data_IF_253872558860
#
_entry.id   IF_253872558860
#
_cell.length_a   1.000
_cell.length_b   1.000
_cell.length_c   1.000
_cell.angle_alpha   90.00
_cell.angle_beta   90.00
_cell.angle_gamma   90.00
#
_symmetry.space_group_name_H-M   'P 1'
#
loop_
_entity.id
_entity.type
_entity.pdbx_description
1 polymer ?
#
# COMPACT_ATOMS: atom_id res chain seq x y z
N UNK A 1 -20.10 12.54 22.36
CA UNK A 1 -19.15 13.34 21.54
C UNK A 1 -18.07 12.68 20.93
N UNK A 2 -18.41 12.13 19.63
CA UNK A 2 -17.42 10.97 19.18
C UNK A 2 -16.37 11.78 18.64
N UNK A 3 -15.37 11.63 19.23
CA UNK A 3 -13.88 11.42 19.16
C UNK A 3 -13.50 10.91 17.59
N UNK A 4 -13.57 11.25 16.23
CA UNK A 4 -13.29 10.60 15.53
C UNK A 4 -11.91 10.51 15.41
N UNK A 5 -11.30 9.91 15.62
CA UNK A 5 -9.63 9.77 15.84
C UNK A 5 -9.01 10.13 14.20
N UNK A 6 -8.79 11.63 14.09
CA UNK A 6 -7.89 11.87 12.56
C UNK A 6 -6.91 10.60 12.28
N UNK A 7 -7.43 9.94 11.53
CA UNK A 7 -6.00 9.34 10.98
C UNK A 7 -5.50 9.82 9.94
N UNK A 8 -4.48 10.22 10.19
CA UNK A 8 -3.44 11.08 9.91
C UNK A 8 -2.29 10.66 9.53
N UNK A 9 -2.25 10.46 7.95
CA UNK A 9 -0.99 9.42 7.49
C UNK A 9 -0.07 10.17 7.33
N UNK A 10 1.13 9.54 7.49
CA UNK A 10 2.25 10.63 7.59
C UNK A 10 3.40 10.31 6.35
N UNK A 11 3.97 11.50 5.51
CA UNK A 11 4.40 11.67 4.73
C UNK A 11 6.37 12.13 5.43
N UNK A 12 7.03 10.98 5.15
CA UNK A 12 8.31 11.30 5.76
C UNK A 12 8.81 11.75 4.45
N UNK A 13 9.41 12.53 4.15
CA UNK A 13 10.27 13.90 3.58
C UNK A 13 11.91 13.55 3.69
N UNK A 14 12.62 12.66 3.05
CA UNK A 14 13.52 13.09 3.12
C UNK A 14 14.53 14.11 1.96
N UNK A 15 15.40 15.23 2.56
CA UNK A 15 16.07 16.15 1.18
C UNK A 15 17.70 15.67 1.60
N UNK A 16 18.58 15.27 0.65
CA UNK A 16 19.40 14.85 0.93
C UNK A 16 19.96 16.80 0.82
N UNK A 17 21.49 17.14 1.31
CA UNK A 17 22.04 18.50 1.19
C UNK A 17 22.98 17.98 0.09
N UNK A 18 23.20 18.81 -0.01
CA UNK A 18 24.42 18.93 -1.57
C UNK A 18 24.99 20.10 -0.92
N UNK A 19 26.29 20.09 -1.40
CA UNK A 19 27.10 21.50 -1.56
C UNK A 19 26.88 22.45 -2.18
N UNK A 20 26.31 22.45 -3.44
CA UNK A 20 25.97 23.51 -3.86
C UNK A 20 24.57 24.13 -3.36
N UNK A 21 24.34 25.56 -3.32
CA UNK A 21 23.53 26.24 -2.84
C UNK A 21 22.05 26.62 -3.50
N UNK A 22 21.98 26.22 -4.13
CA UNK A 22 20.84 26.19 -5.19
C UNK A 22 20.25 25.04 -5.24
N UNK A 23 20.81 23.96 -5.19
CA UNK A 23 20.21 22.66 -4.92
C UNK A 23 19.19 22.30 -3.79
N UNK A 24 20.40 22.85 -2.71
CA UNK A 24 19.92 22.90 -1.43
C UNK A 24 17.97 23.79 -1.42
N UNK A 25 18.14 25.01 -2.25
CA UNK A 25 16.62 25.81 -2.22
C UNK A 25 16.20 25.30 -2.99
N UNK A 26 16.11 24.12 -4.02
CA UNK A 26 15.25 23.67 -4.55
C UNK A 26 13.95 22.50 -3.65
N UNK A 27 15.52 21.93 -2.83
CA UNK A 27 14.60 21.13 -1.78
C UNK A 27 13.71 21.85 -0.84
N UNK A 28 14.44 22.91 -0.63
CA UNK A 28 13.37 23.36 0.45
C UNK A 28 11.92 24.33 -0.36
N UNK A 29 12.14 24.72 -1.16
CA UNK A 29 10.94 24.92 -2.14
C UNK A 29 9.81 24.02 -2.49
N UNK A 30 10.47 23.05 -2.49
CA UNK A 30 9.49 21.72 -2.69
C UNK A 30 9.00 21.27 -1.38
N UNK A 31 9.52 21.03 -0.64
CA UNK A 31 9.33 21.00 1.01
C UNK A 31 8.24 21.49 1.47
N UNK A 32 8.46 22.85 1.36
CA UNK A 32 7.89 23.78 1.65
C UNK A 32 6.07 23.96 0.68
N UNK A 33 6.43 24.15 -0.47
CA UNK A 33 4.92 23.63 -0.81
C UNK A 33 4.35 22.57 -0.33
N UNK A 34 4.87 21.09 -0.07
CA UNK A 34 4.03 19.77 0.30
C UNK A 34 3.76 20.72 1.76
N UNK A 35 4.44 20.76 2.82
CA UNK A 35 4.16 21.32 3.79
C UNK A 35 2.63 22.23 4.20
N UNK A 36 3.03 23.62 3.35
CA UNK A 36 1.57 24.25 3.07
C UNK A 36 0.56 23.71 2.42
N UNK A 37 0.58 22.73 1.73
CA UNK A 37 -0.42 21.72 1.07
C UNK A 37 -0.97 21.26 2.48
N UNK A 38 -0.13 20.38 3.31
CA UNK A 38 -0.55 19.85 4.19
C UNK A 38 -0.81 20.40 5.51
N UNK A 39 -1.10 21.70 5.47
CA UNK A 39 -0.96 22.48 6.50
C UNK A 39 -2.20 22.92 6.80
N UNK A 40 -3.24 22.67 5.80
CA UNK A 40 -4.66 22.77 5.49
C UNK A 40 -5.51 21.95 6.24
N UNK A 41 -6.40 22.35 6.95
CA UNK A 41 -7.58 21.67 7.50
C UNK A 41 -7.92 20.46 7.53
N UNK A 42 -8.42 20.18 6.10
CA UNK A 42 -8.73 19.22 5.41
C UNK A 42 -7.87 17.70 4.99
N UNK A 43 -6.56 18.14 5.25
CA UNK A 43 -5.19 17.10 4.90
C UNK A 43 -5.50 16.05 5.82
N UNK A 44 -5.66 14.85 5.23
CA UNK A 44 -5.44 13.43 6.19
C UNK A 44 -3.70 13.21 5.83
N UNK A 45 -2.98 14.00 5.84
CA UNK A 45 -1.21 13.48 6.01
C UNK A 45 -0.50 14.84 6.83
N UNK A 46 0.35 14.70 7.36
CA UNK A 46 1.32 15.51 8.03
C UNK A 46 2.68 14.77 6.88
N UNK A 47 3.62 16.14 7.59
CA UNK A 47 5.08 16.09 7.27
C UNK A 47 5.95 15.66 8.00
N UNK A 48 6.79 14.64 7.76
CA UNK A 48 8.10 14.66 8.54
C UNK A 48 8.99 14.86 8.38
N UNK A 49 9.32 15.97 7.83
CA UNK A 49 10.53 16.60 7.43
C UNK A 49 11.56 16.27 7.84
N UNK A 50 12.99 15.70 7.21
CA UNK A 50 14.41 15.24 7.30
C UNK A 50 15.30 15.86 6.05
N UNK A 51 16.35 17.04 6.97
CA UNK A 51 17.34 16.99 6.17
C UNK A 51 18.63 16.25 6.13
N UNK A 52 19.25 15.66 5.51
CA UNK A 52 20.35 15.05 5.77
C UNK A 52 21.53 15.09 5.30
N UNK A 53 22.80 14.52 5.75
CA UNK A 53 23.84 15.22 5.61
C UNK A 53 24.93 13.89 5.49
N UNK A 54 24.48 12.69 5.83
CA UNK A 54 25.05 11.35 5.86
C UNK A 54 24.25 10.58 5.44
N UNK A 55 24.56 8.82 4.84
CA UNK A 55 23.80 8.01 4.58
C UNK A 55 22.99 7.68 5.65
N UNK A 56 24.23 7.04 6.67
CA UNK A 56 23.48 6.61 7.80
C UNK A 56 21.81 7.10 8.59
N UNK A 57 21.90 8.38 8.67
CA UNK A 57 21.02 9.35 8.86
C UNK A 57 19.76 8.67 7.82
N UNK A 58 19.62 8.57 6.62
CA UNK A 58 18.50 8.30 5.76
C UNK A 58 18.41 6.52 6.23
N UNK A 59 18.55 5.93 6.87
CA UNK A 59 18.48 4.42 7.69
C UNK A 59 17.69 4.96 9.12
N UNK A 60 18.61 5.82 9.49
CA UNK A 60 17.51 6.35 10.76
C UNK A 60 16.19 6.69 10.33
N UNK A 61 16.10 7.68 9.55
CA UNK A 61 14.87 8.07 8.91
C UNK A 61 13.99 7.30 8.75
N UNK A 62 14.26 6.06 7.87
CA UNK A 62 13.37 5.06 7.50
C UNK A 62 13.49 3.49 8.22
N UNK A 63 12.74 3.69 9.44
CA UNK A 63 12.43 3.10 10.45
C UNK A 63 10.90 2.51 10.14
N UNK A 64 10.60 0.80 10.34
CA UNK A 64 9.53 0.39 10.79
C UNK A 64 8.90 1.39 11.99
N UNK A 65 9.20 1.43 12.91
CA UNK A 65 8.61 2.75 14.37
C UNK A 65 8.17 3.84 13.74
N UNK A 66 8.65 4.48 12.19
CA UNK A 66 8.37 5.83 11.91
C UNK A 66 6.83 5.54 11.23
N UNK A 67 6.62 4.24 10.55
CA UNK A 67 4.98 3.63 10.14
C UNK A 67 4.78 4.80 8.90
N UNK A 68 5.81 5.65 7.88
CA UNK A 68 5.25 6.91 7.17
C UNK A 68 4.50 5.25 6.16
N UNK A 69 3.29 6.33 5.88
CA UNK A 69 2.51 5.83 4.03
C UNK A 69 3.16 6.36 2.80
N UNK A 70 3.69 7.21 2.65
CA UNK A 70 4.95 7.79 1.73
C UNK A 70 6.19 8.27 2.49
N UNK A 71 7.06 7.73 1.50
CA UNK A 71 8.47 7.98 1.41
C UNK A 71 8.84 9.05 0.38
N UNK A 72 9.30 10.60 0.98
CA UNK A 72 9.57 11.35 -0.64
C UNK A 72 11.02 11.47 -0.30
N UNK A 73 11.88 11.03 -1.14
CA UNK A 73 13.45 11.46 -1.16
C UNK A 73 13.81 12.20 -2.35
N UNK A 74 14.22 13.45 -1.83
CA UNK A 74 14.29 14.70 -2.77
C UNK A 74 16.24 14.67 -3.03
N UNK A 75 16.81 15.14 -3.67
CA UNK A 75 17.98 15.63 -4.07
C UNK A 75 18.89 15.28 -5.39
N UNK A 76 20.24 15.29 -5.29
CA UNK A 76 20.71 15.11 -6.60
C UNK A 76 21.27 13.89 -6.64
N UNK A 77 21.41 13.36 -7.80
CA UNK A 77 21.97 12.12 -7.88
C UNK A 77 22.94 12.08 -9.58
N UNK A 78 23.82 11.00 -9.23
CA UNK A 78 24.59 10.65 -11.05
C UNK A 78 23.92 10.12 -11.75
N UNK A 79 24.12 9.86 -13.38
CA UNK A 79 23.53 9.32 -13.99
C UNK A 79 23.30 7.67 -13.63
N UNK A 80 24.37 7.15 -13.13
CA UNK A 80 24.04 5.69 -12.40
C UNK A 80 22.46 6.06 -11.58
N UNK A 81 22.54 6.80 -10.91
CA UNK A 81 21.12 7.08 -9.98
C UNK A 81 21.15 6.85 -8.92
N UNK A 82 22.46 6.99 -8.50
CA UNK A 82 23.28 7.05 -6.89
C UNK A 82 23.02 8.13 -6.43
N UNK A 83 22.37 8.70 -4.86
CA UNK A 83 22.18 9.98 -4.34
C UNK A 83 23.50 10.69 -3.29
N UNK A 84 23.54 11.98 -4.17
CA UNK A 84 24.19 12.92 -3.23
C UNK A 84 24.62 13.21 -1.92
N UNK A 85 24.79 12.56 -0.99
CA UNK A 85 24.54 13.14 0.18
C UNK A 85 26.06 13.52 0.54
N UNK A 86 25.47 15.24 1.10
CA UNK A 86 26.98 15.74 1.83
C UNK A 86 26.93 16.79 2.89
N UNK A 87 27.90 16.45 3.35
CA UNK A 87 27.59 16.95 5.12
C UNK A 87 27.96 18.46 4.49
N UNK A 88 26.89 19.32 5.89
CA UNK A 88 26.90 21.05 5.50
C UNK A 88 28.40 20.97 6.64
N UNK A 89 29.05 20.71 7.72
CA UNK A 89 30.26 20.88 8.09
C UNK A 89 31.09 20.42 7.42
N UNK A 90 31.59 19.38 6.63
CA UNK A 90 32.63 19.07 5.53
C UNK A 90 32.02 18.62 4.52
N UNK A 91 32.15 19.12 2.95
CA UNK A 91 31.94 19.32 1.76
C UNK A 91 32.63 18.28 0.82
N UNK A 92 33.72 18.00 1.78
CA UNK A 92 35.08 16.94 0.95
C UNK A 92 34.62 15.35 1.95
N UNK A 93 33.77 15.19 2.60
CA UNK A 93 33.04 13.65 2.88
C UNK A 93 31.72 13.29 2.40
N UNK A 94 31.32 14.04 1.37
CA UNK A 94 30.40 13.49 0.17
C UNK A 94 29.98 11.91 0.58
N UNK A 95 29.13 11.45 0.74
CA UNK A 95 28.94 9.94 0.25
C UNK A 95 27.74 9.39 -0.72
N UNK A 96 27.66 8.88 -1.47
CA UNK A 96 26.75 8.36 -2.49
C UNK A 96 25.79 6.96 -1.63
N UNK A 97 24.77 7.46 -1.51
CA UNK A 97 23.90 6.41 -1.32
C UNK A 97 23.67 5.84 -2.55
N UNK A 98 24.30 3.89 -2.59
CA UNK A 98 23.73 3.64 -3.18
C UNK A 98 22.62 2.95 -3.82
N UNK A 99 21.99 2.58 -5.34
CA UNK A 99 20.42 1.98 -5.05
C UNK A 99 20.00 0.52 -4.44
N UNK A 100 21.04 -0.39 -4.70
CA UNK A 100 20.87 -1.25 -3.64
C UNK A 100 20.82 -0.70 -2.28
N UNK A 101 21.86 -0.16 -1.80
CA UNK A 101 21.71 0.25 -0.21
C UNK A 101 19.92 0.72 0.23
N UNK A 102 19.65 1.59 -0.53
CA UNK A 102 18.28 2.08 -0.11
C UNK A 102 17.41 1.27 -0.15
N UNK A 103 17.23 -0.05 -1.23
CA UNK A 103 16.66 -1.11 -1.09
C UNK A 103 16.79 -1.50 0.29
N UNK A 104 17.60 -1.83 0.84
CA UNK A 104 17.90 -2.50 2.31
C UNK A 104 17.83 -2.06 3.49
N UNK A 105 17.46 -0.36 3.32
CA UNK A 105 16.93 0.80 4.15
C UNK A 105 15.08 0.42 4.11
N UNK A 106 14.59 0.39 2.56
CA UNK A 106 13.51 0.67 2.55
C UNK A 106 12.52 -0.76 2.87
N UNK A 107 13.45 -2.28 2.87
CA UNK A 107 12.96 -3.37 3.84
C UNK A 107 12.35 -3.68 5.20
N UNK A 108 13.22 -2.04 5.83
CA UNK A 108 13.34 -1.75 7.78
C UNK A 108 11.92 -0.65 7.53
N UNK A 109 11.35 -0.16 6.63
CA UNK A 109 10.03 0.68 6.63
C UNK A 109 9.33 0.23 7.45
N UNK A 110 8.72 -0.94 7.21
CA UNK A 110 7.42 -1.34 7.31
C UNK A 110 6.60 -1.07 6.23
N UNK A 111 5.09 -1.12 6.11
CA UNK A 111 4.31 -1.07 4.96
C UNK A 111 4.18 0.56 4.23
N UNK A 112 4.72 0.49 3.36
CA UNK A 112 4.71 1.87 2.70
C UNK A 112 4.07 2.04 1.31
N UNK A 113 2.90 2.62 1.39
CA UNK A 113 2.10 2.80 -0.01
C UNK A 113 2.65 3.15 -0.81
N UNK A 114 3.60 4.33 -0.95
CA UNK A 114 4.22 4.69 -2.03
C UNK A 114 6.07 5.07 -1.80
N UNK A 115 6.92 5.06 -2.59
CA UNK A 115 7.86 5.60 -2.39
C UNK A 115 8.05 6.60 -3.72
N UNK A 116 8.40 7.93 -3.56
CA UNK A 116 9.08 8.89 -4.78
C UNK A 116 10.34 9.39 -4.68
N UNK A 117 10.76 8.76 -5.28
CA UNK A 117 11.94 9.41 -5.81
C UNK A 117 12.10 10.60 -7.01
N UNK A 118 12.43 11.77 -6.12
CA UNK A 118 12.20 13.21 -6.54
C UNK A 118 13.82 13.64 -7.16
N UNK A 119 14.49 12.51 -7.85
CA UNK A 119 15.54 13.44 -8.27
C UNK A 119 16.28 12.43 -9.35
N UNK A 120 16.93 13.44 -10.42
CA UNK A 120 17.39 12.92 -11.35
C UNK A 120 17.89 11.29 -11.93
N UNK A 121 17.80 10.64 -12.82
CA UNK A 121 18.10 9.22 -13.40
C UNK A 121 17.73 8.51 -12.11
N UNK A 122 16.66 8.51 -11.47
CA UNK A 122 16.02 7.61 -10.55
C UNK A 122 15.53 6.73 -10.80
N UNK A 123 15.37 6.37 -12.20
CA UNK A 123 14.74 5.23 -12.77
C UNK A 123 15.25 3.65 -12.10
N UNK A 124 16.59 3.64 -12.27
CA UNK A 124 17.03 1.87 -11.52
C UNK A 124 16.75 1.54 -10.15
N UNK A 125 16.86 2.79 -9.54
CA UNK A 125 16.19 2.33 -7.96
C UNK A 125 15.65 2.85 -7.70
N UNK A 126 14.37 3.09 -8.57
CA UNK A 126 12.73 2.88 -8.66
C UNK A 126 12.44 1.37 -9.33
N UNK A 127 13.31 0.65 -10.04
CA UNK A 127 12.85 -0.27 -10.45
C UNK A 127 13.36 -1.26 -10.01
N UNK A 128 14.73 -1.38 -8.81
CA UNK A 128 14.84 -2.19 -8.09
C UNK A 128 14.52 -2.56 -6.75
N UNK A 129 13.92 -1.12 -5.97
CA UNK A 129 13.20 -0.87 -5.22
C UNK A 129 11.18 -1.72 -5.07
N UNK A 130 10.98 -1.77 -6.81
CA UNK A 130 9.54 -2.13 -6.75
C UNK A 130 9.90 -3.32 -6.81
N UNK A 131 11.14 -4.25 -7.38
CA UNK A 131 11.39 -5.85 -7.67
C UNK A 131 11.49 -6.08 -6.34
N UNK A 132 12.07 -5.65 -5.34
CA UNK A 132 12.83 -6.15 -4.15
C UNK A 132 12.41 -5.77 -2.60
N UNK A 133 11.70 -4.76 -2.64
CA UNK A 133 11.47 -3.83 -1.28
C UNK A 133 10.22 -4.60 -1.29
N UNK A 134 9.66 -5.83 -0.62
CA UNK A 134 7.87 -6.76 -0.80
C UNK A 134 7.28 -5.84 0.00
N UNK A 135 7.41 -4.75 1.08
CA UNK A 135 6.56 -3.83 1.95
C UNK A 135 6.25 -2.67 0.92
N UNK A 136 6.65 -2.18 -0.12
CA UNK A 136 6.61 -0.94 -0.65
C UNK A 136 5.55 -1.06 -2.12
N UNK A 137 4.15 -0.21 -1.99
CA UNK A 137 3.08 -0.74 -2.87
C UNK A 137 3.76 -0.06 -4.05
N UNK A 138 4.18 1.14 -4.37
CA UNK A 138 4.41 1.28 -5.90
C UNK A 138 5.85 2.20 -5.76
N UNK A 139 6.81 2.58 -6.60
CA UNK A 139 7.77 3.75 -6.76
C UNK A 139 7.85 4.49 -8.13
N UNK A 140 7.48 5.88 -7.59
CA UNK A 140 7.83 7.34 -8.55
C UNK A 140 9.10 7.16 -8.71
N UNK A 141 9.63 7.11 -9.84
CA UNK A 141 10.95 7.84 -10.38
C UNK A 141 11.20 8.27 -11.73
N UNK A 142 12.27 8.98 -11.88
CA UNK A 142 12.23 9.88 -12.68
C UNK A 142 13.44 9.33 -13.86
N UNK A 143 12.98 9.17 -15.13
CA UNK A 143 13.69 9.02 -16.02
C UNK A 143 14.55 9.93 -16.85
N UNK A 144 15.76 10.06 -16.78
CA UNK A 144 16.94 10.64 -16.83
C UNK A 144 16.70 12.17 -16.21
N UNK A 145 17.34 13.47 -16.98
CA UNK A 145 17.25 14.58 -16.16
C UNK A 145 15.50 15.27 -15.96
N UNK A 146 15.63 16.05 -15.02
CA UNK A 146 14.04 16.99 -14.34
C UNK A 146 14.59 18.17 -14.61
N UNK A 147 13.74 19.49 -14.74
CA UNK A 147 13.86 20.82 -14.43
C UNK A 147 13.33 20.50 -13.07
N UNK A 148 13.88 21.65 -12.18
CA UNK A 148 13.63 21.99 -10.44
C UNK A 148 12.31 22.09 -10.57
N UNK A 149 11.81 23.13 -11.52
CA UNK A 149 10.38 23.90 -11.68
C UNK A 149 9.05 22.83 -11.83
N UNK A 150 9.73 21.84 -12.32
CA UNK A 150 8.56 20.71 -13.23
C UNK A 150 8.79 19.40 -12.01
N UNK A 151 9.86 19.70 -11.25
CA UNK A 151 10.05 18.80 -10.22
C UNK A 151 9.18 18.99 -8.93
N UNK A 152 9.14 20.16 -8.76
CA UNK A 152 8.32 20.82 -7.96
C UNK A 152 6.68 21.15 -8.42
N UNK A 153 6.82 21.31 -9.54
CA UNK A 153 4.95 21.37 -9.82
C UNK A 153 4.63 20.27 -9.80
N UNK A 154 5.24 19.09 -10.17
CA UNK A 154 5.28 17.19 -9.89
C UNK A 154 4.15 17.05 -8.57
N UNK A 155 5.84 17.40 -7.34
CA UNK A 155 5.26 17.23 -5.61
C UNK A 155 3.97 18.12 -5.56
N UNK A 156 3.74 19.15 -6.03
CA UNK A 156 2.60 19.85 -5.55
C UNK A 156 1.37 19.43 -6.39
N UNK A 157 1.11 18.88 -7.36
CA UNK A 157 -0.10 18.67 -7.83
C UNK A 157 -0.91 16.96 -7.81
N UNK A 158 0.48 16.40 -7.01
CA UNK A 158 0.79 14.61 -6.53
C UNK A 158 -0.04 14.96 -5.61
N UNK A 159 0.45 15.94 -4.25
CA UNK A 159 -0.01 15.68 -3.05
C UNK A 159 -1.24 16.42 -3.33
N UNK A 160 -1.28 17.59 -3.82
CA UNK A 160 -2.73 18.48 -3.61
C UNK A 160 -3.50 17.15 -4.18
N UNK A 161 -3.59 16.20 -4.88
CA UNK A 161 -4.71 15.37 -5.52
C UNK A 161 -4.77 14.37 -4.00
N UNK A 162 -3.97 13.96 -3.51
CA UNK A 162 -3.47 13.25 -2.37
C UNK A 162 -4.40 13.94 -1.09
N UNK A 163 -4.21 14.84 -0.75
CA UNK A 163 -4.31 15.69 0.32
C UNK A 163 -5.88 14.99 1.59
N UNK A 164 -6.91 14.91 0.93
CA UNK A 164 -8.31 14.82 1.53
C UNK A 164 -8.27 13.05 1.44
N UNK A 165 -7.82 12.29 0.88
CA UNK A 165 -7.62 10.67 0.72
C UNK A 165 -6.87 10.48 1.75
N UNK A 166 -7.89 8.50 2.28
CA UNK A 166 -6.96 7.54 3.04
C UNK A 166 -6.20 7.08 1.79
N UNK A 167 -5.16 6.09 2.10
CA UNK A 167 -4.16 5.08 1.28
C UNK A 167 -4.45 3.95 1.45
N UNK A 168 -5.66 3.79 0.94
CA UNK A 168 -6.20 2.62 1.23
C UNK A 168 -6.27 1.41 0.27
N UNK A 169 -5.94 1.81 -1.20
CA UNK A 169 -5.77 1.07 -2.51
C UNK A 169 -4.45 2.02 -3.00
N UNK A 170 -4.37 1.00 -4.42
CA UNK A 170 -3.24 1.64 -5.48
C UNK A 170 -3.65 2.66 -6.36
N UNK A 171 -4.81 2.59 -6.45
CA UNK A 171 -5.59 3.61 -7.79
C UNK A 171 -5.35 4.56 -7.02
N UNK A 172 -5.65 5.27 -6.10
CA UNK A 172 -5.52 6.69 -4.89
C UNK A 172 -4.18 7.00 -5.58
N UNK A 173 -2.78 6.16 -5.69
CA UNK A 173 -1.48 6.89 -6.16
C UNK A 173 -1.47 6.93 -7.77
N UNK A 174 -1.98 6.08 -8.40
CA UNK A 174 -1.95 6.29 -10.06
C UNK A 174 -2.55 7.35 -10.11
N UNK A 175 -4.20 7.63 -9.65
CA UNK A 175 -4.35 8.94 -10.06
C UNK A 175 -3.37 10.28 -9.92
N UNK A 176 -2.94 10.64 -8.53
CA UNK A 176 -1.93 11.03 -7.90
C UNK A 176 -1.13 11.45 -8.79
N UNK A 177 -0.33 10.41 -9.35
CA UNK A 177 0.35 10.34 -9.99
C UNK A 177 0.74 11.16 -11.62
N UNK A 178 -1.15 11.14 -12.21
CA UNK A 178 -1.06 10.96 -13.63
C UNK A 178 -1.53 12.74 -13.66
N UNK A 179 -2.08 12.93 -12.31
CA UNK A 179 -1.59 14.88 -12.23
C UNK A 179 -0.76 15.46 -11.89
N UNK A 180 0.44 14.63 -10.98
CA UNK A 180 1.70 15.11 -10.81
C UNK A 180 2.43 15.09 -12.30
N UNK A 181 2.21 13.71 -13.50
CA UNK A 181 2.98 13.94 -14.36
C UNK A 181 2.54 14.81 -15.33
N UNK A 182 1.38 15.25 -15.11
CA UNK A 182 0.00 16.24 -16.21
C UNK A 182 1.00 18.03 -16.28
N UNK A 183 1.53 18.07 -14.50
CA UNK A 183 1.65 19.25 -14.21
C UNK A 183 3.56 19.71 -14.46
N UNK A 184 3.75 18.50 -14.40
CA UNK A 184 5.58 18.14 -14.71
C UNK A 184 5.83 18.44 -16.20
N UNK A 185 4.94 17.56 -16.93
CA UNK A 185 4.66 17.47 -18.78
C UNK A 185 4.43 19.10 -18.85
N UNK A 186 4.10 19.83 -18.18
CA UNK A 186 3.67 21.37 -18.93
C UNK A 186 4.93 21.91 -19.31
N UNK A 187 6.38 22.06 -18.39
CA UNK A 187 7.75 22.46 -18.59
C UNK A 187 8.31 21.42 -19.35
N UNK A 188 8.28 20.45 -18.91
CA UNK A 188 9.48 18.80 -19.86
C UNK A 188 8.45 18.64 -21.01
N UNK A 189 9.17 18.98 -21.88
CA UNK A 189 8.13 18.31 -23.28
C UNK A 189 8.05 16.70 -23.29
N UNK A 190 8.73 16.52 -22.27
CA UNK A 190 8.70 14.65 -22.40
C UNK A 190 8.56 13.85 -21.14
N UNK A 191 7.61 13.45 -20.83
CA UNK A 191 7.34 12.61 -19.90
C UNK A 191 8.23 11.88 -19.12
N UNK A 192 9.02 12.20 -18.33
CA UNK A 192 9.88 12.56 -17.45
C UNK A 192 9.72 11.24 -15.88
N UNK A 193 8.49 11.56 -15.42
CA UNK A 193 8.00 10.76 -14.44
C UNK A 193 7.38 9.18 -14.91
N UNK A 194 8.14 7.92 -14.42
CA UNK A 194 7.84 6.98 -14.52
C UNK A 194 7.10 6.34 -13.10
N UNK A 195 6.24 5.04 -13.29
CA UNK A 195 5.19 4.24 -12.01
C UNK A 195 5.91 2.92 -11.90
N UNK A 196 6.48 2.57 -11.13
CA UNK A 196 6.46 1.10 -10.96
C UNK A 196 5.75 0.59 -9.90
N UNK A 197 4.68 0.02 -10.52
CA UNK A 197 3.91 -1.52 -9.12
C UNK A 197 4.74 -1.75 -8.62
N UNK A 198 5.14 -1.95 -7.26
CA UNK A 198 5.87 -2.64 -5.94
C UNK A 198 5.56 -4.20 -6.44
N UNK A 199 5.71 -5.13 -5.70
CA UNK A 199 5.72 -6.10 -5.37
C UNK A 199 4.35 -6.29 -3.83
N UNK A 200 4.43 -5.33 -3.64
CA UNK A 200 3.56 -5.21 -1.82
C UNK A 200 2.32 -6.27 -2.52
N UNK A 201 2.18 -7.11 -1.52
CA UNK A 201 1.19 -7.96 -1.35
C UNK A 201 0.66 -7.56 0.02
N UNK A 202 -0.62 -7.17 -0.48
CA UNK A 202 -1.33 -7.13 1.34
C UNK A 202 -1.73 -8.29 1.85
N UNK A 203 -0.59 -8.90 2.54
CA UNK A 203 -1.21 -10.16 3.24
C UNK A 203 -2.05 -9.68 4.36
N UNK A 204 -2.91 -10.83 4.90
CA UNK A 204 -3.72 -10.18 5.91
C UNK A 204 -4.40 -11.94 6.94
N UNK A 205 -4.72 -11.68 7.86
CA UNK A 205 -5.59 -12.93 8.43
C UNK A 205 -6.64 -12.03 8.50
N UNK A 206 -8.00 -12.91 8.19
CA UNK A 206 -9.08 -12.45 8.06
C UNK A 206 -10.32 -13.47 9.21
N UNK A 207 -11.06 -12.31 10.60
CA UNK A 207 -11.49 -13.28 11.10
C UNK A 207 -13.09 -12.74 11.76
N UNK A 208 -13.34 -13.78 11.87
CA UNK A 208 -14.32 -13.42 11.88
C UNK A 208 -15.38 -12.89 13.31
N UNK A 209 -16.19 -12.06 13.23
CA UNK A 209 -16.85 -11.48 14.20
C UNK A 209 -18.02 -11.66 15.13
N UNK A 210 -18.62 -13.09 15.10
CA UNK A 210 -19.51 -13.66 15.06
C UNK A 210 -19.32 -13.88 16.59
N UNK A 211 -20.46 -13.24 17.70
CA UNK A 211 -20.78 -13.65 18.62
C UNK A 211 -20.73 -14.94 19.75
N UNK A 212 -20.59 -15.71 19.14
CA UNK A 212 -20.25 -17.10 19.77
C UNK A 212 -18.64 -17.57 20.11
N UNK A 213 -18.28 -18.22 21.08
CA UNK A 213 -16.82 -18.76 21.29
C UNK A 213 -16.41 -19.70 19.95
N UNK A 214 -14.72 -19.95 19.39
CA UNK A 214 -14.97 -20.95 18.54
C UNK A 214 -13.50 -20.33 17.55
N UNK A 215 -13.53 -20.96 16.93
CA UNK A 215 -12.63 -20.96 15.72
C UNK A 215 -13.20 -19.76 14.54
N UNK A 216 -11.93 -18.90 14.47
CA UNK A 216 -12.46 -17.66 14.04
C UNK A 216 -11.62 -17.11 12.49
N UNK A 217 -10.36 -17.49 12.31
CA UNK A 217 -9.70 -17.03 11.09
C UNK A 217 -9.97 -18.44 9.82
N UNK A 218 -10.60 -17.32 8.96
CA UNK A 218 -10.73 -18.16 7.75
C UNK A 218 -9.33 -18.76 7.20
N UNK A 219 -9.62 -19.91 6.62
CA UNK A 219 -8.53 -20.85 6.68
C UNK A 219 -9.04 -21.71 5.51
N UNK A 220 -7.90 -21.07 4.42
CA UNK A 220 -7.72 -21.59 3.07
C UNK A 220 -7.38 -23.27 3.05
N UNK A 221 -7.81 -24.01 3.00
CA UNK A 221 -7.63 -25.85 2.83
C UNK A 221 -7.15 -26.29 1.45
N UNK A 222 -5.54 -25.48 1.30
CA UNK A 222 -5.20 -25.47 -0.07
C UNK A 222 -5.32 -26.68 -1.21
N UNK A 223 -5.20 -27.53 -0.98
CA UNK A 223 -5.10 -29.25 -1.19
C UNK A 223 -6.47 -29.84 -1.52
N UNK A 224 -7.05 -29.89 -0.46
CA UNK A 224 -8.63 -30.05 -0.52
C UNK A 224 -9.53 -29.47 -1.64
N UNK A 225 -9.10 -28.12 -1.61
CA UNK A 225 -9.90 -27.20 -2.23
C UNK A 225 -11.18 -26.54 -1.34
N UNK A 226 -10.70 -26.33 -0.22
CA UNK A 226 -12.60 -25.92 0.71
C UNK A 226 -11.29 -24.53 1.64
N UNK A 227 -12.66 -24.16 2.36
CA UNK A 227 -12.45 -23.23 3.29
C UNK A 227 -13.24 -23.32 4.67
N UNK A 228 -12.35 -23.50 5.68
CA UNK A 228 -13.28 -23.09 6.73
C UNK A 228 -13.04 -22.24 8.13
N UNK A 229 -13.55 -22.87 9.38
CA UNK A 229 -12.61 -21.55 10.19
C UNK A 229 -11.23 -22.44 11.01
N UNK A 230 -10.45 -21.86 11.59
CA UNK A 230 -9.06 -22.15 12.05
C UNK A 230 -9.16 -21.30 13.37
N UNK A 231 -8.44 -22.19 15.10
CA UNK A 231 -8.40 -21.10 15.85
C UNK A 231 -6.91 -20.68 16.17
N UNK A 232 -5.92 -20.62 14.82
CA UNK A 232 -5.08 -19.62 15.12
C UNK A 232 -4.44 -19.50 13.80
N UNK A 233 -3.77 -18.30 13.28
CA UNK A 233 -2.91 -17.92 12.60
C UNK A 233 -1.60 -18.68 12.01
N UNK A 234 -0.75 -19.51 12.93
CA UNK A 234 -0.12 -19.91 13.10
C UNK A 234 0.23 -21.89 13.22
N UNK A 235 1.32 -22.52 13.09
CA UNK A 235 1.12 -23.67 13.05
C UNK A 235 1.01 -24.52 11.74
N UNK A 236 -0.27 -25.33 12.09
CA UNK A 236 -0.83 -25.56 10.95
C UNK A 236 -1.35 -25.51 10.10
N UNK A 237 -2.05 -24.12 10.31
CA UNK A 237 -2.99 -23.58 9.67
C UNK A 237 -2.59 -22.30 8.99
N UNK A 238 -1.59 -22.70 8.03
CA UNK A 238 -0.68 -21.96 6.94
C UNK A 238 -1.67 -21.15 6.00
N UNK A 239 -3.11 -22.16 5.83
CA UNK A 239 -4.08 -21.21 4.79
C UNK A 239 -4.73 -20.04 5.27
N UNK A 240 -4.57 -19.90 6.76
CA UNK A 240 -5.10 -18.37 7.44
C UNK A 240 -4.02 -17.41 6.85
N UNK A 241 -3.58 -17.43 6.01
CA UNK A 241 -2.89 -15.99 5.56
C UNK A 241 -3.37 -15.50 3.89
N UNK A 242 -3.96 -14.83 3.69
CA UNK A 242 -4.91 -14.48 2.14
C UNK A 242 -3.48 -13.16 1.96
N UNK A 243 -3.77 -12.95 0.64
CA UNK A 243 -3.05 -11.95 -0.15
C UNK A 243 -4.30 -10.97 -0.69
N UNK A 244 -4.74 -10.42 -0.52
CA UNK A 244 -5.77 -9.42 -0.74
C UNK A 244 -5.19 -8.55 -2.17
N UNK A 245 -5.76 -8.86 -3.52
CA UNK A 245 -5.16 -8.48 -4.71
C UNK A 245 -6.75 -7.47 -5.28
N UNK A 246 -5.98 -6.17 -5.09
CA UNK A 246 -7.62 -5.17 -5.70
C UNK A 246 -7.85 -4.57 -7.18
N UNK A 247 -8.99 -4.97 -7.50
CA UNK A 247 -8.98 -4.46 -8.94
C UNK A 247 -9.59 -3.67 -9.18
N UNK A 248 -10.66 -2.89 -8.09
CA UNK A 248 -10.96 -1.20 -8.38
C UNK A 248 -11.43 -0.80 -6.85
N UNK A 249 -12.03 0.28 -6.74
CA UNK A 249 -12.29 1.24 -5.32
C UNK A 249 -13.37 1.87 -6.10
N UNK A 250 -14.21 2.31 -5.29
CA UNK A 250 -15.16 3.37 -5.03
C UNK A 250 -15.91 3.89 -3.92
N UNK A 251 -15.27 5.04 -2.89
CA UNK A 251 -16.49 5.41 -1.61
C UNK A 251 -15.61 4.39 -1.12
N UNK A 252 -16.16 3.28 -0.13
CA UNK A 252 -16.00 2.73 0.76
C UNK A 252 -16.05 1.08 0.67
N UNK A 253 -16.37 1.29 -1.04
CA UNK A 253 -16.30 -0.41 -1.52
C UNK A 253 -15.10 -0.66 -2.12
N UNK A 254 -14.69 -1.61 -2.27
CA UNK A 254 -13.30 -2.28 -2.88
C UNK A 254 -13.63 -3.30 -3.77
N UNK A 255 -13.47 -3.83 -4.86
CA UNK A 255 -13.23 -5.03 -5.56
C UNK A 255 -12.15 -5.96 -5.77
N UNK A 256 -11.71 -6.93 -5.10
CA UNK A 256 -11.36 -7.59 -4.77
C UNK A 256 -11.00 -9.16 -5.32
N UNK A 257 -9.91 -9.91 -5.61
CA UNK A 257 -9.68 -11.30 -4.73
C UNK A 257 -8.95 -11.86 -4.18
N UNK A 258 -8.88 -12.79 -3.26
CA UNK A 258 -8.36 -12.91 -2.23
C UNK A 258 -7.82 -14.26 -2.71
N UNK A 259 -6.23 -14.38 -2.13
CA UNK A 259 -5.81 -15.37 -2.49
C UNK A 259 -5.27 -16.09 -1.54
N UNK A 260 -5.08 -17.52 -1.14
CA UNK A 260 -4.62 -18.23 -0.07
C UNK A 260 -2.84 -18.78 0.21
N UNK A 261 -2.23 -18.23 1.09
CA UNK A 261 -0.99 -18.48 0.90
C UNK A 261 -0.20 -19.47 1.57
N UNK A 262 -1.04 -20.71 1.86
CA UNK A 262 -1.06 -22.08 2.52
C UNK A 262 -0.13 -22.71 1.48
N UNK A 263 0.89 -23.43 2.64
CA UNK A 263 2.28 -23.62 2.12
C UNK A 263 2.26 -25.17 1.36
N UNK A 264 1.17 -25.71 0.81
CA UNK A 264 0.80 -26.61 -0.27
C UNK A 264 0.22 -26.37 -1.47
N UNK A 265 1.13 -26.81 -2.80
CA UNK A 265 0.48 -26.04 -4.10
C UNK A 265 -0.84 -26.51 -4.18
N UNK A 266 -1.40 -25.92 -5.02
CA UNK A 266 -2.85 -26.56 -5.22
C UNK A 266 -3.94 -25.05 -5.26
N UNK A 267 -5.68 -25.41 -5.10
CA UNK A 267 -6.30 -24.14 -5.39
C UNK A 267 -5.70 -22.96 -4.45
N UNK A 268 -6.48 -21.58 -4.91
CA UNK A 268 -5.87 -20.58 -4.20
C UNK A 268 -6.81 -19.45 -3.90
N UNK A 269 -7.32 -19.40 -5.11
CA UNK A 269 -8.58 -18.20 -4.67
C UNK A 269 -9.83 -18.71 -3.99
N UNK A 270 -10.16 -17.50 -2.67
CA UNK A 270 -11.23 -17.48 -2.46
C UNK A 270 -12.58 -17.52 -3.13
N UNK A 271 -13.53 -18.61 -3.59
CA UNK A 271 -14.31 -18.41 -4.41
C UNK A 271 -15.83 -19.10 -3.97
N UNK A 272 -16.81 -17.99 -3.97
CA UNK A 272 -18.04 -18.36 -3.60
C UNK A 272 -19.10 -18.56 -4.49
N UNK A 273 -19.83 -19.98 -4.52
CA UNK A 273 -20.40 -20.34 -5.27
C UNK A 273 -21.72 -20.42 -4.62
N UNK A 274 -22.33 -19.45 -5.64
CA UNK A 274 -23.59 -18.80 -5.40
C UNK A 274 -24.88 -19.39 -5.36
N UNK A 275 -24.91 -20.16 -6.22
CA UNK A 275 -26.21 -21.30 -6.57
C UNK A 275 -26.12 -22.20 -4.91
N UNK A 276 -24.70 -22.83 -5.13
CA UNK A 276 -25.07 -23.47 -3.99
C UNK A 276 -25.13 -22.80 -1.83
N UNK A 277 -24.58 -22.11 -2.27
CA UNK A 277 -24.38 -21.64 -1.24
C UNK A 277 -22.77 -21.62 -0.28
N UNK A 278 -22.21 -21.88 -1.22
CA UNK A 278 -21.47 -22.49 -0.06
C UNK A 278 -19.74 -21.72 -0.61
N UNK A 279 -18.87 -21.81 -0.24
CA UNK A 279 -17.32 -21.41 -0.09
C UNK A 279 -16.56 -22.18 -0.22
N UNK A 280 -15.27 -22.19 -1.13
CA UNK A 280 -14.12 -23.35 -1.81
C UNK A 280 -12.97 -22.12 -2.16
N UNK A 281 -11.70 -22.80 -2.42
CA UNK A 281 -11.16 -22.22 -3.47
C UNK A 281 -10.86 -22.42 -4.52
N UNK A 282 -10.85 -21.86 -5.88
CA UNK A 282 -10.55 -22.17 -7.04
C UNK A 282 -9.07 -22.01 -7.35
N UNK A 283 -8.95 -22.22 -8.38
CA UNK A 283 -7.26 -22.51 -9.11
C UNK A 283 -6.84 -21.37 -10.06
N UNK A 284 -8.25 -20.80 -10.30
CA UNK A 284 -7.75 -19.27 -11.19
C UNK A 284 -9.04 -18.54 -10.78
N UNK A 285 -9.01 -17.02 -10.99
CA UNK A 285 -9.77 -15.67 -10.95
C UNK A 285 -10.62 -15.99 -12.49
N UNK A 286 -10.33 -16.80 -13.32
CA UNK A 286 -11.06 -15.73 -14.67
C UNK A 286 -12.08 -17.63 -14.85
N UNK A 287 -12.92 -17.59 -16.44
CA UNK A 287 -13.40 -19.02 -16.94
C UNK A 287 -14.55 -19.22 -15.98
N UNK A 288 -14.96 -19.99 -15.55
CA UNK A 288 -16.18 -20.69 -14.73
C UNK A 288 -16.07 -19.91 -13.37
N UNK A 289 -15.23 -20.00 -12.71
CA UNK A 289 -15.00 -19.42 -11.51
C UNK A 289 -15.43 -17.87 -11.03
N UNK A 290 -16.81 -17.86 -11.10
CA UNK A 290 -16.99 -16.42 -11.22
C UNK A 290 -17.36 -15.65 -10.02
N UNK A 291 -16.79 -16.58 -9.01
CA UNK A 291 -16.97 -16.19 -7.62
C UNK A 291 -16.07 -15.85 -6.81
N UNK A 292 -15.04 -15.35 -7.37
CA UNK A 292 -13.55 -15.35 -6.93
C UNK A 292 -13.36 -13.86 -6.76
N UNK A 293 -14.42 -13.02 -7.35
CA UNK A 293 -14.48 -11.62 -7.26
C UNK A 293 -14.92 -10.84 -6.27
N UNK A 294 -15.25 -10.40 -5.07
CA UNK A 294 -15.41 -9.77 -3.49
C UNK A 294 -15.60 -8.22 -3.74
N UNK A 295 -16.85 -7.92 -3.29
CA UNK A 295 -16.85 -6.39 -3.05
C UNK A 295 -16.90 -6.51 -1.97
N UNK A 296 -15.41 -5.93 -1.21
CA UNK A 296 -15.33 -5.54 0.14
C UNK A 296 -16.13 -3.92 0.96
N UNK A 297 -16.97 -3.79 1.56
CA UNK A 297 -17.45 -2.99 2.04
C UNK A 297 -16.68 -2.88 3.43
N UNK A 298 -16.57 -1.55 3.31
CA UNK A 298 -15.52 -1.18 4.71
C UNK A 298 -16.39 -0.92 5.79
N UNK A 299 -16.74 -1.14 7.04
CA UNK A 299 -17.33 -0.71 7.94
C UNK A 299 -17.03 0.20 9.05
N UNK A 300 -15.35 -0.17 9.36
CA UNK A 300 -14.87 1.07 10.21
C UNK A 300 -13.12 0.40 10.17
N UNK A 301 -12.25 1.30 10.80
CA UNK A 301 -11.13 1.16 10.33
C UNK A 301 -10.04 1.32 11.74
N UNK A 302 -9.16 0.88 12.07
CA UNK A 302 -8.60 1.15 13.63
C UNK A 302 -6.89 0.95 13.31
N UNK A 303 -5.71 1.31 13.36
CA UNK A 303 -5.15 0.94 13.23
C UNK A 303 -4.39 0.29 11.83
N UNK A 304 -3.96 -0.75 12.23
CA UNK A 304 -3.85 -2.05 11.01
C UNK A 304 -5.23 -3.36 11.07
N UNK A 305 -5.90 -3.03 11.32
CA UNK A 305 -7.44 -3.46 10.88
C UNK A 305 -8.34 -2.93 10.68
N UNK A 306 -9.45 -3.44 10.16
CA UNK A 306 -10.41 -2.95 9.48
C UNK A 306 -11.67 -3.95 9.27
N UNK A 307 -12.49 -3.66 9.69
CA UNK A 307 -13.99 -4.23 10.30
C UNK A 307 -14.82 -4.31 8.60
N UNK A 308 -15.16 -5.24 8.11
CA UNK A 308 -15.52 -5.34 6.59
C UNK A 308 -16.89 -6.24 6.59
N UNK A 309 -17.90 -6.23 5.08
CA UNK A 309 -18.46 -7.42 4.65
C UNK A 309 -17.99 -7.70 3.50
N UNK A 310 -17.74 -8.95 2.98
CA UNK A 310 -17.52 -9.29 1.71
C UNK A 310 -18.97 -9.92 1.19
N UNK A 311 -18.82 -9.11 -0.36
CA UNK A 311 -20.18 -9.29 -1.04
C UNK A 311 -19.78 -10.43 -2.59
N UNK A 312 -19.82 -11.67 -2.80
CA UNK A 312 -20.00 -12.20 -3.89
C UNK A 312 -20.35 -11.79 -5.03
N UNK A 313 -19.36 -11.84 -6.14
CA UNK A 313 -19.49 -10.75 -7.39
C UNK A 313 -19.88 -11.90 -8.66
N UNK A 314 -20.14 -13.15 -8.38
CA UNK A 314 -20.45 -14.18 -9.18
C UNK A 314 -21.66 -14.29 -10.04
N UNK A 315 -21.63 -14.57 -11.41
CA UNK A 315 -22.63 -14.63 -11.87
C UNK A 315 -23.92 -14.86 -11.90
N UNK A 316 -24.24 -16.23 -10.88
CA UNK A 316 -25.20 -16.81 -10.73
C UNK A 316 -25.85 -16.08 -10.03
N UNK A 317 -26.95 -15.94 -9.83
CA UNK A 317 -28.25 -15.60 -8.32
C UNK A 317 -28.05 -16.52 -7.24
N UNK A 318 -28.23 -16.06 -5.94
CA UNK A 318 -28.05 -16.57 -5.19
C UNK A 318 -27.63 -15.92 -4.06
N UNK A 319 -27.26 -16.54 -2.50
CA UNK A 319 -26.70 -15.92 -1.36
C UNK A 319 -25.23 -15.26 -1.66
N UNK A 320 -25.01 -14.15 -1.39
CA UNK A 320 -23.68 -13.32 -1.46
C UNK A 320 -22.66 -13.08 -1.08
N UNK A 321 -23.42 -12.99 0.43
CA UNK A 321 -22.52 -12.48 1.84
C UNK A 321 -21.91 -13.55 2.49
N UNK A 322 -20.36 -13.64 2.45
CA UNK A 322 -19.40 -14.32 3.14
C UNK A 322 -20.02 -14.44 5.04
N UNK A 323 -19.98 -15.41 5.26
CA UNK A 323 -20.72 -15.99 6.30
C UNK A 323 -20.08 -16.76 7.29
N UNK A 324 -19.38 -16.87 8.63
CA UNK A 324 -18.90 -17.69 9.61
C UNK A 324 -19.47 -18.62 10.27
N UNK A 325 -19.84 -19.81 10.32
CA UNK A 325 -20.48 -20.60 11.22
C UNK A 325 -19.36 -20.88 12.05
N UNK A 326 -19.25 -20.17 12.93
CA UNK A 326 -18.33 -20.37 14.25
C UNK A 326 -18.48 -21.65 14.60
N UNK A 327 -19.86 -22.09 14.97
CA UNK A 327 -19.98 -23.48 16.05
C UNK A 327 -19.89 -24.76 15.45
N UNK A 328 -19.81 -24.39 13.70
CA UNK A 328 -19.98 -25.70 13.09
C UNK A 328 -18.16 -25.10 12.09
N UNK A 329 -17.26 -24.48 12.43
CA UNK A 329 -16.30 -24.00 11.94
C UNK A 329 -16.37 -23.99 10.37
N UNK A 330 -17.21 -24.18 9.84
CA UNK A 330 -17.50 -23.68 8.34
C UNK A 330 -17.96 -22.41 7.90
N UNK A 331 -17.39 -22.30 6.20
CA UNK A 331 -17.96 -20.72 5.97
C UNK A 331 -18.59 -20.90 5.33
N UNK A 332 -19.48 -20.23 4.56
CA UNK A 332 -20.97 -20.23 3.56
C UNK A 332 -21.10 -18.77 3.05
N UNK A 333 -22.40 -18.79 2.22
CA UNK A 333 -23.01 -17.71 1.58
C UNK A 333 -24.37 -17.55 2.63
N UNK A 334 -24.67 -15.81 2.49
CA UNK A 334 -26.23 -15.80 3.22
C UNK A 334 -26.27 -14.64 2.17
N UNK A 335 -27.79 -15.02 2.21
CA UNK A 335 -28.46 -13.72 1.62
C UNK A 335 -28.40 -12.15 2.29
N UNK A 336 -28.29 -11.92 3.47
CA UNK A 336 -28.38 -10.52 3.96
C UNK A 336 -27.01 -10.63 5.10
N UNK A 337 -26.57 -9.32 5.48
CA UNK A 337 -25.93 -9.61 6.73
C UNK A 337 -26.57 -8.67 8.05
N UNK A 338 -27.84 -8.59 7.69
CA UNK A 338 -28.45 -7.64 8.75
C UNK A 338 -29.06 -8.78 10.02
N UNK A 339 -28.48 -8.30 11.21
CA UNK A 339 -28.70 -9.33 11.90
C UNK A 339 -28.09 -10.09 12.44
N UNK A 340 -26.88 -10.43 11.34
CA UNK A 340 -25.74 -11.65 11.25
C UNK A 340 -24.23 -10.96 11.66
N UNK A 341 -24.10 -10.64 13.12
CA UNK A 341 -22.43 -10.23 13.82
C UNK A 341 -21.30 -11.50 12.47
N UNK A 342 -21.77 -12.83 12.27
CA UNK A 342 -20.90 -13.67 11.65
C UNK A 342 -20.69 -13.36 10.28
N UNK A 343 -21.41 -12.62 9.94
CA UNK A 343 -20.89 -11.67 8.48
C UNK A 343 -19.97 -10.15 8.48
N UNK A 344 -19.92 -10.23 9.33
CA UNK A 344 -18.74 -8.80 9.78
C UNK A 344 -17.54 -9.55 10.19
N UNK A 345 -16.20 -8.68 9.26
CA UNK A 345 -14.62 -9.67 9.26
C UNK A 345 -14.02 -8.59 9.69
N UNK A 346 -13.15 -9.12 10.71
CA UNK A 346 -11.93 -8.20 10.80
C UNK A 346 -10.24 -8.78 10.10
N UNK A 347 -10.25 -7.80 8.95
CA UNK A 347 -9.10 -8.35 7.99
C UNK A 347 -7.51 -7.37 9.24
N UNK A 348 -6.92 -8.10 9.21
CA UNK A 348 -5.64 -7.42 10.19
C UNK A 348 -4.42 -7.80 9.22
N UNK A 349 -3.94 -7.03 8.70
CA UNK A 349 -2.49 -6.40 8.03
C UNK A 349 -1.32 -7.49 8.67
N UNK A 350 -0.94 -8.58 8.14
CA UNK A 350 0.21 -9.25 8.81
C UNK A 350 1.72 -8.27 7.96
N UNK A 351 2.53 -8.10 9.09
CA UNK A 351 3.72 -7.63 8.70
C UNK A 351 4.79 -8.51 8.40
#
# INVERSE_FOLDING_TARGET
>A
MDQVLLINQKILYIGANSSEKNLNMEINNESEAIQRLMDANDSKFWVDLRLIGMVTQVSEAIQRKTSPQIIHISGHATEEGKIDIIDKQDPNKGEHLEPDTLVEFLKNAGNVNCVLLNFCYSRKAADLIAKEAQNVGCVIGINGDIDSTAAVDFSKAFYKSLQGKILNNQSVIVEAFSKGRAAASQITKKDAYILFSGTFKKVVSISCLGDVPGYRFLDGRTREGTVGLAPSTTGLFTGTRWEINELSSSGNTTVITLECLGDVPGYRFLDGRTREGTVGLAPSTTGVFTGTRWEMNELSSSGNTTVVTLKCLGDVEGPRFLNGKIADEIVELVHSTEGLSSTKWEIMLIS
#
